data_IF_693634375518
#
_entry.id   IF_693634375518
#
_cell.length_a   1.000
_cell.length_b   1.000
_cell.length_c   1.000
_cell.angle_alpha   90.00
_cell.angle_beta   90.00
_cell.angle_gamma   90.00
#
_symmetry.space_group_name_H-M   'P 1'
#
loop_
_entity.id
_entity.type
_entity.pdbx_description
1 polymer ?
#
# COMPACT_ATOMS: atom_id res chain seq x y z
N UNK A 1 -16.88 -90.64 -26.62
CA UNK A 1 -15.60 -90.04 -26.96
C UNK A 1 -16.00 -89.05 -27.63
N UNK A 2 -16.15 -87.74 -27.66
CA UNK A 2 -15.75 -86.76 -26.77
C UNK A 2 -16.43 -85.83 -26.55
N UNK A 3 -17.02 -84.87 -25.31
CA UNK A 3 -18.05 -84.29 -25.43
C UNK A 3 -17.91 -83.12 -25.25
N UNK A 4 -18.39 -81.90 -24.65
CA UNK A 4 -18.14 -80.32 -25.17
C UNK A 4 -17.94 -79.26 -25.87
N UNK A 5 -18.97 -78.86 -26.33
CA UNK A 5 -19.07 -77.92 -27.69
C UNK A 5 -20.22 -76.80 -27.34
N UNK A 6 -19.82 -75.69 -27.14
CA UNK A 6 -20.33 -74.36 -27.62
C UNK A 6 -20.53 -74.16 -25.76
N UNK A 7 -20.36 -72.78 -25.60
CA UNK A 7 -21.33 -71.78 -24.83
C UNK A 7 -20.87 -70.25 -24.95
N UNK A 8 -22.40 -69.34 -24.88
CA UNK A 8 -22.13 -68.12 -25.05
C UNK A 8 -21.64 -67.23 -23.61
N UNK A 9 -21.61 -65.98 -23.49
CA UNK A 9 -21.07 -65.38 -22.76
C UNK A 9 -21.91 -64.79 -21.65
N UNK A 10 -21.67 -65.15 -20.40
CA UNK A 10 -22.39 -64.97 -18.99
C UNK A 10 -21.65 -63.69 -18.45
N UNK A 11 -22.58 -62.74 -17.67
CA UNK A 11 -22.25 -60.96 -17.45
C UNK A 11 -20.89 -60.78 -16.97
N UNK A 12 -20.05 -60.59 -17.05
CA UNK A 12 -19.14 -60.02 -16.59
C UNK A 12 -19.15 -58.70 -15.62
N UNK A 13 -19.52 -59.13 -14.05
CA UNK A 13 -19.67 -57.81 -13.31
C UNK A 13 -18.40 -56.97 -13.36
N UNK A 14 -18.96 -55.73 -13.65
CA UNK A 14 -18.13 -54.65 -13.46
C UNK A 14 -17.80 -54.79 -11.84
N UNK A 15 -16.25 -54.54 -11.61
CA UNK A 15 -15.79 -53.64 -10.28
C UNK A 15 -16.21 -52.60 -9.46
N UNK A 16 -16.20 -52.85 -8.33
CA UNK A 16 -17.03 -51.40 -7.72
C UNK A 16 -17.14 -49.92 -7.86
N UNK A 17 -17.55 -49.21 -8.52
CA UNK A 17 -16.64 -47.72 -8.35
C UNK A 17 -17.13 -47.25 -7.24
N UNK A 18 -15.82 -46.93 -6.03
CA UNK A 18 -15.82 -46.42 -5.00
C UNK A 18 -16.34 -44.53 -5.01
N UNK A 19 -17.49 -44.89 -4.19
CA UNK A 19 -17.84 -43.10 -4.61
C UNK A 19 -16.65 -42.31 -3.90
N UNK A 20 -16.93 -41.33 -4.93
CA UNK A 20 -15.99 -39.70 -4.42
C UNK A 20 -16.01 -39.47 -2.72
N UNK A 21 -15.50 -38.99 -2.14
CA UNK A 21 -16.22 -38.04 -0.86
C UNK A 21 -16.75 -37.28 -1.36
N UNK A 22 -18.43 -36.90 -0.90
CA UNK A 22 -18.79 -36.27 -1.21
C UNK A 22 -18.42 -34.93 0.43
N UNK A 23 -17.80 -33.97 -0.56
CA UNK A 23 -17.55 -32.65 0.13
C UNK A 23 -18.68 -32.21 1.18
N UNK A 24 -18.70 -32.25 2.60
CA UNK A 24 -19.59 -32.07 3.15
C UNK A 24 -20.02 -30.78 3.63
N UNK A 25 -20.85 -29.58 3.19
CA UNK A 25 -20.57 -28.13 2.81
C UNK A 25 -19.97 -27.45 4.05
N UNK A 26 -19.15 -26.80 4.27
CA UNK A 26 -19.06 -25.90 5.02
C UNK A 26 -19.78 -25.28 5.86
N UNK A 27 -20.05 -24.90 7.02
CA UNK A 27 -21.11 -23.98 7.96
C UNK A 27 -20.67 -22.71 7.41
N UNK A 28 -21.67 -21.98 6.53
CA UNK A 28 -21.90 -20.53 6.05
C UNK A 28 -22.23 -19.41 7.88
N UNK A 29 -20.91 -19.22 8.23
CA UNK A 29 -21.09 -18.30 8.82
C UNK A 29 -21.45 -17.12 8.98
N UNK A 30 -22.62 -16.43 9.18
CA UNK A 30 -23.25 -15.41 9.02
C UNK A 30 -22.52 -14.09 9.51
N UNK A 31 -22.42 -13.02 8.81
CA UNK A 31 -21.44 -11.82 9.19
C UNK A 31 -21.97 -11.31 10.31
N UNK A 32 -21.07 -10.43 11.40
CA UNK A 32 -21.46 -10.20 12.45
C UNK A 32 -22.64 -8.57 12.25
N UNK A 33 -22.70 -8.67 11.17
CA UNK A 33 -23.67 -7.12 10.89
C UNK A 33 -24.51 -7.55 9.81
N UNK A 34 -25.34 -8.21 9.61
CA UNK A 34 -26.57 -8.54 8.63
C UNK A 34 -27.75 -8.32 9.53
N UNK A 35 -28.25 -7.08 9.10
CA UNK A 35 -29.28 -6.83 10.37
C UNK A 35 -30.76 -7.49 9.76
N UNK A 36 -31.45 -7.79 11.18
CA UNK A 36 -32.68 -8.58 11.07
C UNK A 36 -33.52 -7.94 9.78
N UNK A 37 -34.68 -9.14 9.26
CA UNK A 37 -35.51 -8.47 8.46
C UNK A 37 -36.96 -7.95 8.98
N UNK A 38 -37.20 -7.82 10.32
CA UNK A 38 -37.46 -6.66 11.35
C UNK A 38 -36.77 -5.51 11.17
N UNK A 39 -35.83 -5.80 11.62
CA UNK A 39 -34.88 -4.74 11.44
C UNK A 39 -34.63 -3.51 9.91
N UNK A 40 -34.87 -3.94 8.88
CA UNK A 40 -34.76 -3.88 7.07
C UNK A 40 -36.17 -3.34 6.86
N UNK A 41 -36.95 -3.65 7.74
CA UNK A 41 -38.77 -3.28 7.28
C UNK A 41 -38.78 -1.96 8.25
N UNK A 42 -37.90 -2.17 9.83
CA UNK A 42 -38.50 -0.47 10.40
C UNK A 42 -37.38 0.37 9.82
N UNK A 43 -36.36 0.32 9.13
CA UNK A 43 -35.80 0.88 8.45
C UNK A 43 -36.32 1.64 7.46
N UNK A 44 -37.22 0.88 6.38
CA UNK A 44 -38.04 1.36 5.34
C UNK A 44 -39.05 2.17 5.91
N UNK A 45 -39.71 1.70 6.74
CA UNK A 45 -40.86 2.31 7.63
C UNK A 45 -40.75 4.03 8.32
N UNK A 46 -39.52 4.29 7.89
CA UNK A 46 -38.85 5.33 8.94
C UNK A 46 -39.18 6.47 7.72
N UNK A 47 -39.27 6.81 6.57
CA UNK A 47 -39.01 7.73 5.57
C UNK A 47 -40.49 7.72 4.70
N UNK A 48 -41.22 8.33 5.21
CA UNK A 48 -42.61 8.76 4.81
C UNK A 48 -43.29 9.79 6.01
N UNK A 49 -42.93 10.58 5.88
CA UNK A 49 -43.31 12.19 6.10
C UNK A 49 -42.97 13.10 5.78
N UNK A 50 -43.21 14.23 4.68
CA UNK A 50 -42.50 15.89 4.61
C UNK A 50 -42.79 17.23 5.48
N UNK A 51 -41.96 18.12 5.09
CA UNK A 51 -42.40 19.67 4.85
C UNK A 51 -41.31 20.16 4.10
N UNK A 52 -42.16 21.54 3.82
CA UNK A 52 -42.48 22.32 3.00
C UNK A 52 -40.45 23.15 3.18
N UNK A 53 -39.83 23.82 2.26
CA UNK A 53 -38.97 25.42 2.63
C UNK A 53 -39.29 26.55 2.51
N UNK A 54 -39.50 27.62 3.55
CA UNK A 54 -39.14 28.83 2.70
C UNK A 54 -38.31 29.55 2.77
N UNK A 55 -37.65 30.49 2.13
CA UNK A 55 -36.68 31.52 1.99
C UNK A 55 -36.51 32.64 3.11
N UNK A 56 -35.37 33.11 3.20
CA UNK A 56 -35.18 34.36 3.66
C UNK A 56 -33.33 34.49 4.38
N UNK A 57 -32.39 35.46 3.85
CA UNK A 57 -31.60 36.24 4.55
C UNK A 57 -31.75 38.06 4.98
N UNK A 58 -30.64 38.45 5.53
CA UNK A 58 -29.41 38.13 5.24
C UNK A 58 -28.85 38.57 6.26
N UNK A 59 -27.09 38.65 5.85
CA UNK A 59 -25.76 38.79 6.75
C UNK A 59 -25.93 39.90 6.84
N UNK A 60 -24.71 41.15 7.67
CA UNK A 60 -23.61 40.50 7.86
C UNK A 60 -22.72 40.56 9.31
N UNK A 61 -21.39 40.64 9.13
CA UNK A 61 -20.06 40.18 10.13
C UNK A 61 -19.86 41.74 11.33
N UNK A 62 -19.31 41.45 12.15
CA UNK A 62 -17.87 41.75 12.79
C UNK A 62 -16.93 41.03 13.71
N UNK A 63 -15.90 41.18 14.05
CA UNK A 63 -15.17 40.39 14.91
C UNK A 63 -14.96 42.11 16.02
N UNK A 64 -13.79 41.79 17.09
CA UNK A 64 -13.83 40.87 18.49
C UNK A 64 -13.40 41.62 19.86
N UNK A 65 -13.11 41.49 20.74
CA UNK A 65 -12.04 41.19 22.06
C UNK A 65 -12.42 41.40 23.48
N UNK A 66 -11.47 41.34 24.18
CA UNK A 66 -11.40 40.89 25.96
C UNK A 66 -11.27 42.78 26.45
N UNK A 67 -10.99 42.77 27.72
CA UNK A 67 -10.95 41.64 28.83
C UNK A 67 -11.99 42.02 29.99
N UNK A 68 -11.32 41.14 30.83
CA UNK A 68 -11.65 40.63 32.46
C UNK A 68 -10.75 41.90 33.52
N UNK A 69 -10.98 41.68 35.15
CA UNK A 69 -11.79 41.80 35.93
C UNK A 69 -11.82 42.57 36.73
N UNK A 70 -12.59 42.47 38.08
CA UNK A 70 -12.49 42.14 39.93
C UNK A 70 -13.62 41.93 40.41
N UNK A 71 -13.23 41.12 41.61
CA UNK A 71 -13.35 41.02 42.60
C UNK A 71 -14.12 42.17 43.65
N UNK A 72 -14.31 42.09 45.23
CA UNK A 72 -14.93 41.28 46.01
C UNK A 72 -15.13 41.29 47.21
N UNK A 73 -16.38 40.24 47.73
CA UNK A 73 -17.00 40.72 49.18
C UNK A 73 -17.55 39.49 50.24
N UNK A 74 -17.80 40.15 51.01
CA UNK A 74 -18.35 38.91 52.38
C UNK A 74 -18.89 39.68 53.51
N UNK A 75 -19.95 39.41 54.19
CA UNK A 75 -19.93 38.88 55.33
C UNK A 75 -21.72 37.80 55.22
N UNK A 76 -21.77 36.77 56.00
CA UNK A 76 -21.99 37.15 58.15
C UNK A 76 -23.25 37.54 58.37
N UNK A 77 -23.79 37.41 58.73
CA UNK A 77 -24.30 36.56 59.92
C UNK A 77 -26.07 35.97 59.86
N UNK A 78 -26.52 34.86 60.82
CA UNK A 78 -26.72 33.86 61.91
C UNK A 78 -27.64 33.12 61.79
N UNK A 79 -27.91 31.67 61.98
CA UNK A 79 -27.94 30.88 63.24
C UNK A 79 -29.58 31.71 64.34
N UNK A 80 -30.65 30.67 64.43
CA UNK A 80 -31.31 29.68 64.88
C UNK A 80 -31.88 28.51 64.74
N UNK A 81 -32.01 27.42 65.62
CA UNK A 81 -32.94 26.49 65.49
C UNK A 81 -33.74 26.19 66.84
N UNK A 82 -34.42 25.78 67.35
CA UNK A 82 -35.21 24.25 67.28
C UNK A 82 -36.22 24.68 66.42
N UNK A 83 -36.99 23.13 66.94
CA UNK A 83 -37.55 21.54 66.80
C UNK A 83 -38.64 20.96 66.79
N UNK A 84 -38.56 19.90 66.29
CA UNK A 84 -39.73 18.61 65.98
C UNK A 84 -41.21 18.85 66.21
N UNK A 85 -41.38 18.89 64.92
CA UNK A 85 -42.98 17.73 64.97
C UNK A 85 -43.30 17.27 63.16
N UNK A 86 -43.80 16.15 63.55
CA UNK A 86 -44.39 15.24 61.79
C UNK A 86 -45.80 14.66 62.53
N UNK A 87 -46.47 13.99 61.40
CA UNK A 87 -46.30 14.18 60.48
C UNK A 87 -48.21 14.89 59.66
N UNK A 88 -47.71 15.18 58.27
CA UNK A 88 -48.95 14.91 57.13
C UNK A 88 -48.42 15.27 55.50
N UNK A 89 -48.91 14.19 55.14
CA UNK A 89 -48.35 14.44 53.43
C UNK A 89 -49.22 14.69 52.19
N UNK A 90 -49.05 15.64 51.45
CA UNK A 90 -49.34 15.36 50.07
C UNK A 90 -47.98 14.58 49.49
N UNK A 91 -48.25 13.65 48.28
CA UNK A 91 -47.47 13.01 47.49
C UNK A 91 -46.57 13.76 46.72
N UNK A 92 -45.12 13.66 46.76
CA UNK A 92 -44.46 14.19 45.55
C UNK A 92 -43.72 13.07 44.95
N UNK A 93 -44.03 12.93 43.80
CA UNK A 93 -43.17 11.63 42.86
C UNK A 93 -41.76 11.56 43.23
N UNK A 94 -40.88 10.28 43.49
CA UNK A 94 -39.35 10.93 43.94
C UNK A 94 -38.73 10.95 42.55
N UNK A 95 -38.19 12.02 42.20
CA UNK A 95 -37.18 11.58 40.84
C UNK A 95 -36.55 10.58 40.24
N UNK A 96 -36.50 10.35 39.18
CA UNK A 96 -35.60 9.29 38.70
C UNK A 96 -33.98 9.16 38.56
N UNK A 97 -33.57 9.15 39.50
CA UNK A 97 -31.96 8.60 40.40
C UNK A 97 -31.26 8.00 39.03
N UNK A 98 -31.82 6.72 38.84
CA UNK A 98 -30.88 6.03 37.34
C UNK A 98 -30.54 7.31 36.59
N UNK A 99 -31.54 7.88 35.74
CA UNK A 99 -30.94 7.86 34.85
C UNK A 99 -29.85 9.00 34.44
N UNK A 100 -29.61 10.02 36.05
CA UNK A 100 -28.39 10.96 35.77
C UNK A 100 -27.47 9.40 35.90
N UNK A 101 -27.39 7.94 36.65
CA UNK A 101 -26.60 6.93 36.28
C UNK A 101 -25.60 7.01 35.43
N UNK A 102 -26.80 6.31 34.05
CA UNK A 102 -26.93 6.04 32.96
C UNK A 102 -26.28 7.13 32.12
N UNK A 103 -26.88 8.40 32.52
CA UNK A 103 -26.42 9.87 31.64
C UNK A 103 -24.74 10.08 31.82
N UNK A 104 -24.18 9.72 33.24
CA UNK A 104 -22.80 9.90 33.68
C UNK A 104 -21.71 8.96 33.28
N UNK A 105 -22.67 7.67 33.21
CA UNK A 105 -21.77 6.66 32.45
C UNK A 105 -21.09 6.53 31.17
N UNK A 106 -22.22 7.24 30.17
CA UNK A 106 -22.23 7.65 28.94
C UNK A 106 -21.18 8.87 28.63
N UNK A 107 -21.58 9.90 29.71
CA UNK A 107 -20.98 10.49 29.48
C UNK A 107 -18.96 10.82 29.90
N UNK A 108 -19.44 9.74 31.10
CA UNK A 108 -17.75 9.46 31.24
C UNK A 108 -16.53 8.23 29.92
N UNK A 109 -17.76 7.73 29.33
CA UNK A 109 -17.18 6.54 28.31
C UNK A 109 -16.95 8.30 26.97
N UNK A 110 -17.28 9.04 27.06
CA UNK A 110 -17.15 10.08 25.85
C UNK A 110 -15.84 10.89 26.54
N UNK A 111 -15.46 11.01 27.68
CA UNK A 111 -14.29 11.95 28.11
C UNK A 111 -13.18 10.84 28.70
N UNK A 112 -13.85 9.81 28.51
CA UNK A 112 -12.58 8.43 28.30
C UNK A 112 -12.44 8.21 26.92
N UNK A 113 -11.43 8.64 26.45
CA UNK A 113 -11.91 8.27 24.80
C UNK A 113 -11.14 6.75 24.43
N UNK A 114 -11.51 5.46 24.00
CA UNK A 114 -11.80 4.37 24.05
C UNK A 114 -10.86 3.33 24.18
N UNK A 115 -9.22 4.09 23.21
CA UNK A 115 -8.11 4.32 23.75
C UNK A 115 -7.18 5.25 24.82
N UNK A 116 -6.32 4.57 25.21
CA UNK A 116 -5.27 5.36 26.30
C UNK A 116 -4.47 5.49 24.68
N UNK A 117 -3.53 6.97 24.22
CA UNK A 117 -2.78 6.97 23.08
C UNK A 117 -1.71 6.18 22.58
N UNK A 118 -1.33 4.70 23.44
CA UNK A 118 -0.07 4.43 23.53
C UNK A 118 -0.92 2.87 23.06
N UNK A 119 -2.06 2.39 22.89
CA UNK A 119 -2.56 0.96 22.50
C UNK A 119 -2.24 0.88 20.97
N UNK A 120 -1.77 0.17 20.46
CA UNK A 120 -1.84 -0.53 19.22
C UNK A 120 -2.88 -0.25 18.70
N UNK A 121 -3.15 -0.02 17.32
CA UNK A 121 -4.36 0.72 16.28
C UNK A 121 -4.73 -0.99 16.01
N UNK A 122 -6.32 -1.42 16.14
CA UNK A 122 -6.63 -2.65 15.50
C UNK A 122 -5.79 -3.24 14.18
N UNK A 123 -5.99 -4.67 13.62
CA UNK A 123 -6.04 -4.84 12.32
C UNK A 123 -7.14 -4.35 11.11
N UNK A 124 -8.03 -4.13 11.83
CA UNK A 124 -9.16 -3.18 11.54
C UNK A 124 -9.39 -2.45 11.12
N UNK A 125 -8.76 -1.37 11.82
CA UNK A 125 -8.48 -0.04 11.84
C UNK A 125 -7.31 0.36 11.15
N UNK A 126 -5.59 -0.45 10.88
CA UNK A 126 -4.99 -0.22 10.46
C UNK A 126 -5.22 -0.33 8.64
N UNK A 127 -6.43 -1.37 8.69
CA UNK A 127 -6.99 -2.08 7.18
C UNK A 127 -7.99 -1.31 6.66
N UNK A 128 -8.54 -0.04 8.10
CA UNK A 128 -9.57 0.66 7.23
C UNK A 128 -8.98 1.83 5.84
N UNK A 129 -9.66 2.01 4.88
CA UNK A 129 -9.40 1.79 3.29
C UNK A 129 -8.57 2.16 2.80
N UNK A 130 -7.71 1.32 3.10
CA UNK A 130 -7.13 0.32 2.29
C UNK A 130 -7.93 -0.94 1.14
N UNK A 131 -7.43 -1.95 0.20
CA UNK A 131 -8.31 -2.73 -0.34
C UNK A 131 -8.51 -3.68 0.29
N UNK A 132 -8.23 -4.06 1.09
CA UNK A 132 -8.02 -5.15 2.30
C UNK A 132 -8.79 -5.31 3.62
N UNK A 133 -9.26 -4.05 3.64
CA UNK A 133 -10.19 -3.96 4.73
C UNK A 133 -11.16 -4.75 5.72
N UNK A 134 -11.32 -5.78 4.97
CA UNK A 134 -12.35 -7.29 5.84
C UNK A 134 -11.30 -8.30 5.30
N UNK A 135 -10.09 -9.08 6.41
CA UNK A 135 -9.56 -9.89 5.43
C UNK A 135 -10.57 -11.17 6.96
N UNK A 136 -10.69 -12.71 5.72
CA UNK A 136 -11.27 -13.93 5.87
C UNK A 136 -10.26 -14.12 6.97
N UNK A 137 -10.44 -14.60 8.31
CA UNK A 137 -9.70 -15.54 9.31
C UNK A 137 -9.62 -16.80 9.26
N UNK A 138 -8.74 -17.32 8.22
CA UNK A 138 -8.83 -19.28 7.97
C UNK A 138 -9.14 -19.80 9.38
N UNK A 139 -10.17 -20.62 9.52
CA UNK A 139 -10.34 -21.21 10.51
C UNK A 139 -9.81 -22.71 10.98
N UNK A 140 -8.29 -22.64 10.12
CA UNK A 140 -7.70 -23.83 10.74
C UNK A 140 -7.44 -24.02 12.43
N UNK A 141 -6.81 -24.46 13.60
CA UNK A 141 -6.02 -24.94 14.55
C UNK A 141 -4.98 -24.04 13.92
N UNK A 142 -4.24 -23.50 15.20
CA UNK A 142 -2.50 -22.88 15.25
C UNK A 142 -1.99 -24.05 14.88
N UNK A 143 -1.81 -23.96 13.38
CA UNK A 143 -1.28 -25.41 12.75
C UNK A 143 0.10 -24.91 12.65
N UNK A 144 0.89 -25.03 13.92
CA UNK A 144 2.77 -25.22 13.56
C UNK A 144 3.44 -24.40 12.61
N UNK A 145 3.03 -22.88 12.72
CA UNK A 145 3.53 -22.16 13.34
C UNK A 145 3.74 -20.48 12.89
N UNK A 146 3.37 -19.56 14.14
CA UNK A 146 3.25 -18.63 13.61
C UNK A 146 4.19 -17.71 12.54
N UNK A 147 5.47 -18.15 12.98
CA UNK A 147 6.36 -18.09 12.89
C UNK A 147 6.62 -18.65 10.84
N UNK A 148 6.21 -19.39 10.16
CA UNK A 148 5.99 -19.54 8.82
C UNK A 148 4.93 -18.48 8.40
N UNK A 149 3.62 -18.17 8.90
CA UNK A 149 3.64 -16.84 8.64
C UNK A 149 3.64 -15.30 8.54
N UNK A 150 5.07 -15.63 9.68
CA UNK A 150 5.73 -14.15 9.58
C UNK A 150 6.66 -14.63 8.19
N UNK A 151 7.66 -15.95 8.24
CA UNK A 151 8.55 -15.68 6.94
C UNK A 151 7.48 -15.42 5.63
N UNK A 152 6.43 -15.93 5.33
CA UNK A 152 6.01 -16.17 4.38
C UNK A 152 6.10 -14.22 4.05
N UNK A 153 5.14 -13.86 4.98
CA UNK A 153 5.03 -12.48 4.96
C UNK A 153 5.94 -11.23 4.77
N UNK A 154 7.68 -11.75 5.60
CA UNK A 154 8.94 -11.26 5.04
C UNK A 154 9.07 -11.55 3.65
N UNK A 155 9.08 -12.39 3.21
CA UNK A 155 9.01 -12.82 1.47
C UNK A 155 8.37 -12.19 0.73
N UNK A 156 7.10 -11.79 0.97
CA UNK A 156 5.81 -11.62 0.20
C UNK A 156 6.34 -9.93 0.07
N UNK A 157 6.99 -9.03 1.36
CA UNK A 157 7.38 -7.85 1.74
C UNK A 157 8.42 -7.78 1.02
N UNK A 158 9.78 -8.73 1.30
CA UNK A 158 10.60 -8.67 0.04
C UNK A 158 10.33 -8.40 -1.30
N UNK A 159 9.86 -9.14 -1.49
CA UNK A 159 9.22 -9.17 -2.92
C UNK A 159 7.92 -7.88 -3.76
N UNK A 160 7.90 -7.36 -2.72
CA UNK A 160 7.08 -6.20 -3.25
C UNK A 160 7.96 -4.80 -2.93
N UNK A 161 8.66 -5.14 -2.46
CA UNK A 161 9.65 -3.90 -2.07
C UNK A 161 11.10 -4.17 -3.40
N UNK A 162 11.05 -5.02 -3.67
CA UNK A 162 11.83 -5.26 -5.11
C UNK A 162 11.19 -5.08 -6.14
N UNK A 163 9.94 -5.45 -6.40
CA UNK A 163 8.83 -4.84 -7.42
C UNK A 163 8.16 -3.35 -7.55
N UNK A 164 8.81 -2.31 -6.72
CA UNK A 164 8.67 -1.12 -6.31
C UNK A 164 7.21 -0.56 -5.91
N UNK A 165 7.28 -1.62 -4.69
CA UNK A 165 5.90 -0.93 -3.88
C UNK A 165 6.25 0.01 -2.67
N UNK A 166 5.14 0.78 -2.50
CA UNK A 166 4.97 1.95 -1.45
C UNK A 166 5.22 1.19 -0.35
N UNK A 167 5.48 2.15 0.86
CA UNK A 167 5.91 1.01 2.13
C UNK A 167 4.02 1.12 2.63
N UNK A 168 3.30 2.03 2.15
CA UNK A 168 1.81 1.87 2.68
C UNK A 168 1.06 -0.23 2.20
N UNK A 169 1.87 0.46 0.98
CA UNK A 169 1.01 -0.82 0.00
C UNK A 169 1.88 -1.97 0.46
N UNK A 170 3.17 -2.14 0.88
CA UNK A 170 3.85 -3.13 1.63
C UNK A 170 2.68 -3.60 3.29
N UNK A 171 2.97 -2.49 4.00
CA UNK A 171 2.27 -2.74 5.48
C UNK A 171 1.04 -3.63 5.53
N UNK A 172 0.21 -2.77 4.54
CA UNK A 172 -1.30 -3.15 4.67
C UNK A 172 -1.61 -4.43 3.89
N UNK A 173 -0.85 -5.05 2.86
CA UNK A 173 -0.54 -6.11 2.21
C UNK A 173 0.15 -7.31 3.28
N UNK A 174 0.95 -6.76 3.96
CA UNK A 174 1.42 -7.63 5.29
C UNK A 174 0.11 -7.76 6.50
N UNK A 175 -0.31 -6.97 6.93
CA UNK A 175 -1.51 -7.08 7.92
C UNK A 175 -2.81 -8.08 7.07
N UNK A 176 -3.20 -7.93 6.27
CA UNK A 176 -4.01 -8.19 5.15
C UNK A 176 -3.89 -10.11 5.47
N UNK A 177 -2.66 -10.09 4.82
CA UNK A 177 -2.35 -11.70 5.04
C UNK A 177 -2.04 -12.23 6.24
N UNK A 178 -1.21 -11.82 7.19
CA UNK A 178 -1.08 -12.54 8.46
C UNK A 178 -2.32 -12.43 9.25
N UNK A 179 -3.38 -12.00 9.03
CA UNK A 179 -4.98 -12.05 9.50
C UNK A 179 -5.57 -12.99 8.84
N UNK A 180 -5.65 -13.19 7.99
CA UNK A 180 -6.01 -14.24 6.55
C UNK A 180 -5.49 -15.66 7.45
N UNK A 181 -4.04 -15.07 7.92
CA UNK A 181 -3.46 -16.97 8.64
C UNK A 181 -3.36 -16.75 9.87
N UNK A 182 -4.46 -16.34 10.30
CA UNK A 182 -4.85 -16.05 11.83
C UNK A 182 -4.28 -15.46 13.07
N UNK A 183 -3.11 -14.46 12.31
CA UNK A 183 -2.66 -14.12 13.39
C UNK A 183 -2.95 -12.55 14.19
N UNK A 184 -3.88 -12.09 15.20
CA UNK A 184 -4.27 -11.16 14.92
C UNK A 184 -3.81 -10.11 15.78
N UNK A 185 -2.95 -9.94 16.32
CA UNK A 185 -1.55 -9.48 17.21
C UNK A 185 -0.44 -9.24 16.52
N UNK A 186 -0.26 -7.82 15.58
CA UNK A 186 0.93 -7.95 14.86
C UNK A 186 0.98 -6.40 14.88
N UNK A 187 2.79 -6.68 14.94
CA UNK A 187 3.06 -4.65 14.24
C UNK A 187 3.63 -5.26 13.44
N UNK A 188 4.05 -3.49 12.57
CA UNK A 188 5.10 -4.03 11.51
C UNK A 188 5.81 -2.39 11.13
N UNK A 189 7.14 -2.22 11.37
CA UNK A 189 7.56 -1.28 11.11
C UNK A 189 8.10 -1.12 9.91
N UNK A 190 8.40 -0.01 8.93
CA UNK A 190 9.11 -0.43 7.80
C UNK A 190 10.09 0.74 7.01
N UNK A 191 11.16 1.28 7.66
CA UNK A 191 12.01 2.10 8.05
C UNK A 191 12.93 1.71 6.16
N UNK A 192 13.07 2.52 5.96
CA UNK A 192 13.82 2.77 4.37
C UNK A 192 13.77 1.47 3.67
N UNK A 193 14.75 0.27 4.01
CA UNK A 193 15.00 -0.81 3.45
C UNK A 193 14.75 -2.26 4.05
N UNK A 194 14.53 -2.05 5.57
CA UNK A 194 14.43 -2.78 6.53
C UNK A 194 12.57 -2.77 6.81
N UNK A 195 11.98 -3.98 6.87
CA UNK A 195 10.82 -4.50 7.34
C UNK A 195 10.85 -5.39 8.63
N UNK A 196 10.27 -4.55 9.89
CA UNK A 196 9.99 -5.56 11.40
C UNK A 196 8.78 -5.85 11.27
N UNK A 197 8.89 -7.09 11.18
CA UNK A 197 6.95 -7.69 12.10
C UNK A 197 7.45 -8.08 13.60
N UNK A 198 6.55 -7.76 14.24
CA UNK A 198 7.03 -8.03 15.68
C UNK A 198 5.63 -8.97 16.01
N UNK A 199 4.96 -10.00 16.11
CA UNK A 199 4.03 -10.61 16.87
C UNK A 199 4.26 -11.31 18.11
N UNK A 200 2.90 -10.89 18.85
CA UNK A 200 2.65 -10.72 20.38
C UNK A 200 1.55 -11.40 20.79
N UNK A 201 1.20 -12.40 20.54
CA UNK A 201 0.21 -13.08 21.06
C UNK A 201 -0.05 -13.15 22.77
N UNK A 202 -1.39 -13.21 23.01
CA UNK A 202 -1.52 -13.25 24.44
C UNK A 202 -0.91 -15.05 24.69
N UNK A 203 -0.14 -14.30 25.89
CA UNK A 203 0.49 -15.86 26.57
C UNK A 203 1.44 -16.99 25.81
N UNK A 204 2.01 -15.93 24.34
CA UNK A 204 3.06 -16.22 23.89
C UNK A 204 3.90 -15.66 24.07
N UNK A 205 5.41 -16.43 23.57
CA UNK A 205 6.29 -15.52 23.66
C UNK A 205 6.57 -14.46 22.50
N UNK A 206 6.91 -12.99 22.86
CA UNK A 206 7.22 -12.31 21.42
C UNK A 206 8.34 -12.85 20.28
N UNK A 207 7.30 -12.74 19.45
CA UNK A 207 8.15 -13.08 17.84
C UNK A 207 8.50 -12.00 17.07
N UNK A 208 9.46 -11.24 17.03
CA UNK A 208 10.09 -10.44 16.02
C UNK A 208 10.97 -11.19 15.10
N UNK A 209 10.78 -10.53 13.62
CA UNK A 209 11.41 -10.58 12.39
C UNK A 209 11.98 -9.63 12.04
N UNK A 210 12.81 -9.75 11.02
CA UNK A 210 13.32 -8.84 10.28
C UNK A 210 14.01 -9.23 8.75
N UNK A 211 13.54 -8.41 7.88
CA UNK A 211 14.39 -8.48 6.39
C UNK A 211 14.77 -7.13 6.15
N UNK A 212 16.05 -7.29 5.28
CA UNK A 212 16.15 -6.01 5.07
C UNK A 212 16.42 -6.17 3.10
N UNK A 213 16.00 -5.28 2.61
CA UNK A 213 15.45 -5.89 1.07
C UNK A 213 16.91 -4.44 0.40
N UNK A 214 17.66 -5.58 -0.17
CA UNK A 214 18.92 -5.27 -0.97
C UNK A 214 18.92 -4.93 -2.43
N UNK A 215 17.41 -5.18 -3.24
CA UNK A 215 17.92 -5.39 -4.24
C UNK A 215 16.23 -4.48 -4.93
N UNK A 216 15.93 -3.66 -6.04
CA UNK A 216 15.01 -3.14 -6.72
C UNK A 216 14.98 -3.38 -8.09
N UNK A 217 13.76 -4.00 -8.64
CA UNK A 217 13.39 -3.82 -9.81
C UNK A 217 12.14 -3.17 -10.27
N UNK A 218 11.84 -2.86 -11.62
CA UNK A 218 10.16 -1.99 -11.97
C UNK A 218 9.36 -3.10 -12.01
N UNK A 219 9.33 -4.16 -11.61
CA UNK A 219 8.22 -5.18 -12.22
C UNK A 219 6.79 -5.27 -11.71
N UNK A 220 6.26 -4.19 -12.53
CA UNK A 220 5.12 -3.99 -12.60
C UNK A 220 4.37 -5.07 -12.15
N UNK A 221 4.37 -5.72 -13.82
CA UNK A 221 3.70 -7.13 -14.19
C UNK A 221 3.63 -8.36 -12.63
N UNK A 222 5.17 -8.14 -12.33
CA UNK A 222 4.70 -8.78 -10.83
C UNK A 222 4.24 -8.59 -9.79
N UNK A 223 4.13 -7.34 -9.44
CA UNK A 223 3.91 -6.38 -8.08
C UNK A 223 2.01 -6.44 -8.78
N UNK A 224 1.70 -6.08 -9.57
CA UNK A 224 0.38 -6.80 -9.64
C UNK A 224 -0.58 -7.77 -9.58
N UNK A 225 0.39 -9.23 -10.00
CA UNK A 225 0.14 -10.37 -9.44
C UNK A 225 -0.07 -10.46 -8.34
N UNK A 226 1.18 -9.79 -7.27
CA UNK A 226 1.19 -10.28 -6.15
C UNK A 226 0.24 -9.58 -5.18
N UNK A 227 -0.62 -8.47 -6.01
CA UNK A 227 -2.21 -7.60 -5.27
C UNK A 227 -2.91 -8.55 -6.28
N UNK A 228 -2.99 -9.54 -6.38
CA UNK A 228 -4.16 -10.26 -6.55
C UNK A 228 -4.10 -11.28 -5.85
N UNK A 229 -2.59 -12.03 -5.78
CA UNK A 229 -2.49 -13.10 -4.63
C UNK A 229 -2.77 -12.48 -3.04
N UNK A 230 -2.70 -11.44 -3.05
CA UNK A 230 -2.84 -10.62 -1.44
C UNK A 230 -4.27 -10.15 -1.64
N UNK A 231 -5.35 -10.44 -2.34
CA UNK A 231 -6.37 -10.76 -2.90
C UNK A 231 -7.12 -11.67 -2.55
N UNK A 232 -6.70 -13.03 -3.01
CA UNK A 232 -7.14 -14.65 -2.81
C UNK A 232 -6.74 -14.78 -1.10
N UNK A 233 -5.59 -14.14 -0.96
CA UNK A 233 -5.64 -14.68 0.68
C UNK A 233 -6.78 -13.93 1.53
N UNK A 234 -6.66 -13.10 1.26
CA UNK A 234 -7.82 -11.97 2.42
C UNK A 234 -9.14 -12.12 2.38
N UNK A 235 -9.95 -12.41 0.92
CA UNK A 235 -10.74 -13.46 0.49
C UNK A 235 -10.68 -14.61 0.60
N UNK A 236 -9.61 -15.21 1.78
CA UNK A 236 -9.58 -16.66 1.98
C UNK A 236 -9.88 -17.61 1.36
N UNK A 237 -9.58 -17.62 0.01
CA UNK A 237 -9.39 -18.52 -1.22
C UNK A 237 -8.40 -19.16 -1.34
N UNK A 238 -7.47 -19.07 -0.51
CA UNK A 238 -5.55 -19.29 -0.55
C UNK A 238 -5.24 -20.20 0.34
N UNK A 239 -4.94 -21.73 0.61
CA UNK A 239 -4.14 -21.96 1.94
C UNK A 239 -2.38 -21.59 1.99
N UNK A 240 -2.15 -21.44 3.22
CA UNK A 240 -0.73 -21.01 3.10
C UNK A 240 0.22 -21.57 2.38
N UNK A 241 0.28 -22.65 2.11
CA UNK A 241 1.17 -23.60 1.02
C UNK A 241 0.78 -23.22 -0.17
N UNK A 242 -0.47 -23.26 -0.70
CA UNK A 242 -0.94 -22.52 -1.70
C UNK A 242 0.16 -21.17 -1.74
N UNK A 243 -0.22 -20.34 -1.26
CA UNK A 243 0.09 -19.10 -1.12
C UNK A 243 1.67 -18.62 -1.55
N UNK A 244 2.56 -19.94 -0.92
CA UNK A 244 3.53 -19.71 -0.93
C UNK A 244 4.14 -20.46 -2.45
N UNK A 245 3.84 -21.47 -3.23
CA UNK A 245 3.95 -21.88 -4.21
C UNK A 245 3.46 -20.48 -5.50
N UNK A 246 2.43 -19.73 -5.12
CA UNK A 246 1.88 -18.53 -6.48
C UNK A 246 2.84 -17.45 -6.12
N UNK A 247 3.24 -17.17 -5.07
CA UNK A 247 4.28 -16.27 -4.56
C UNK A 247 5.89 -16.78 -5.13
N UNK A 248 5.99 -17.99 -5.35
CA UNK A 248 8.02 -18.72 -6.43
C UNK A 248 7.06 -18.45 -7.14
N UNK A 249 6.35 -19.07 -8.17
CA UNK A 249 5.81 -19.31 -9.43
C UNK A 249 5.71 -17.40 -10.08
N UNK A 250 5.29 -16.76 -8.89
CA UNK A 250 5.44 -14.98 -9.53
C UNK A 250 6.54 -14.49 -9.66
N UNK A 251 7.68 -15.03 -9.02
CA UNK A 251 9.18 -14.52 -8.73
C UNK A 251 9.92 -15.25 -10.10
N UNK A 252 9.31 -16.68 -10.48
CA UNK A 252 10.40 -17.02 -11.23
C UNK A 252 9.74 -16.79 -12.50
N UNK A 253 8.17 -16.17 -13.08
CA UNK A 253 7.80 -16.05 -13.74
C UNK A 253 8.75 -14.75 -14.76
N UNK A 254 9.04 -15.48 -15.89
CA UNK A 254 9.50 -14.73 -17.05
C UNK A 254 8.36 -12.98 -17.43
N UNK A 255 9.57 -11.93 -17.75
CA UNK A 255 9.10 -11.27 -17.68
C UNK A 255 8.25 -11.06 -19.08
N UNK A 256 7.19 -9.91 -19.28
CA UNK A 256 6.23 -10.22 -20.39
C UNK A 256 6.66 -9.86 -22.09
N UNK A 257 7.74 -9.03 -21.48
CA UNK A 257 8.48 -7.90 -22.67
C UNK A 257 9.96 -8.85 -23.03
N UNK A 258 10.15 -8.87 -24.36
CA UNK A 258 11.11 -9.02 -24.83
C UNK A 258 12.36 -7.32 -24.74
N UNK A 259 14.07 -8.03 -24.20
CA UNK A 259 14.66 -7.20 -24.07
C UNK A 259 14.69 -6.01 -25.05
N UNK A 260 14.89 -6.40 -26.49
CA UNK A 260 14.88 -5.87 -27.37
C UNK A 260 13.60 -4.26 -27.53
N UNK A 261 13.00 -5.01 -27.34
CA UNK A 261 11.33 -4.24 -27.58
C UNK A 261 11.26 -3.07 -26.60
N UNK A 262 11.44 -3.47 -25.11
CA UNK A 262 11.74 -2.06 -24.07
C UNK A 262 12.89 -1.08 -24.97
N UNK A 263 14.09 -1.80 -25.00
CA UNK A 263 14.93 -0.91 -26.30
C UNK A 263 14.59 0.10 -27.13
N UNK A 264 13.90 -0.45 -27.77
CA UNK A 264 13.03 0.06 -28.96
C UNK A 264 11.84 0.94 -28.82
N UNK A 265 11.43 0.94 -27.17
CA UNK A 265 10.44 2.00 -27.12
C UNK A 265 10.78 2.99 -26.14
N UNK A 266 11.68 2.52 -25.74
CA UNK A 266 12.70 3.88 -25.31
C UNK A 266 13.52 4.63 -26.34
N UNK A 267 13.53 3.97 -27.26
CA UNK A 267 14.18 4.83 -28.82
C UNK A 267 12.97 5.69 -29.81
N UNK A 268 11.92 5.03 -29.47
CA UNK A 268 10.66 5.48 -29.77
C UNK A 268 10.20 7.26 -29.03
N UNK A 269 10.36 6.72 -27.77
CA UNK A 269 9.85 8.06 -26.68
C UNK A 269 11.02 9.02 -26.90
N UNK A 270 12.51 8.57 -26.54
CA UNK A 270 13.13 9.86 -27.48
C UNK A 270 13.25 10.38 -28.58
N UNK A 271 12.85 9.50 -29.81
CA UNK A 271 12.37 10.50 -30.77
C UNK A 271 11.15 11.33 -30.99
N UNK A 272 10.08 10.77 -30.50
CA UNK A 272 8.84 11.38 -30.12
C UNK A 272 9.26 12.35 -29.05
N UNK A 273 9.88 12.59 -27.58
CA UNK A 273 10.69 13.55 -27.12
C UNK A 273 11.14 15.10 -27.83
N UNK A 274 12.05 14.81 -28.74
CA UNK A 274 13.01 15.53 -29.81
C UNK A 274 11.83 16.21 -30.64
N UNK A 275 10.89 15.22 -31.33
CA UNK A 275 9.93 15.74 -32.01
C UNK A 275 9.01 16.65 -31.13
N UNK A 276 8.41 16.36 -30.44
CA UNK A 276 7.51 17.37 -29.77
C UNK A 276 7.87 18.82 -28.85
N UNK A 277 9.47 18.74 -28.41
CA UNK A 277 10.08 19.72 -28.49
C UNK A 277 10.65 20.68 -29.56
N UNK A 278 9.97 20.48 -30.83
CA UNK A 278 10.28 20.93 -32.28
C UNK A 278 11.72 20.63 -32.89
N UNK A 279 12.25 20.04 -32.36
CA UNK A 279 13.36 18.66 -33.22
C UNK A 279 12.90 18.04 -34.19
N UNK A 280 14.29 18.21 -35.09
CA UNK A 280 13.54 17.76 -37.13
C UNK A 280 13.41 16.22 -36.64
N UNK A 281 13.03 15.82 -38.36
CA UNK A 281 12.83 14.28 -38.09
C UNK A 281 14.13 13.53 -37.86
N UNK A 282 15.33 14.34 -38.40
CA UNK A 282 16.90 13.71 -38.20
C UNK A 282 16.94 13.95 -36.88
N UNK A 283 16.45 15.16 -35.96
CA UNK A 283 17.59 15.14 -34.70
C UNK A 283 16.36 13.89 -33.87
N UNK A 284 15.27 13.50 -34.12
CA UNK A 284 14.50 12.86 -33.60
C UNK A 284 15.37 10.97 -33.75
N UNK A 285 15.45 10.76 -35.18
CA UNK A 285 16.18 9.57 -35.51
C UNK A 285 17.42 9.74 -34.59
N UNK A 286 18.49 10.49 -34.35
CA UNK A 286 19.75 10.83 -33.80
C UNK A 286 19.19 10.58 -32.52
N UNK A 287 18.26 11.20 -31.77
CA UNK A 287 17.71 10.77 -30.30
C UNK A 287 17.15 9.25 -30.40
N UNK A 288 16.70 8.62 -31.14
CA UNK A 288 16.76 7.43 -31.31
C UNK A 288 17.30 6.30 -31.15
N UNK A 289 18.38 6.56 -31.88
CA UNK A 289 20.08 5.88 -31.80
C UNK A 289 20.59 6.23 -30.74
N UNK A 290 20.84 7.73 -30.36
CA UNK A 290 21.37 7.56 -29.04
C UNK A 290 20.93 7.09 -28.07
N UNK A 291 19.56 7.04 -27.64
CA UNK A 291 18.99 6.13 -26.57
C UNK A 291 19.35 4.78 -26.39
N UNK A 292 19.61 3.88 -27.77
CA UNK A 292 19.50 2.99 -28.08
C UNK A 292 20.99 2.20 -27.69
N UNK A 293 21.81 3.48 -27.69
CA UNK A 293 23.32 3.21 -27.41
C UNK A 293 23.54 3.38 -25.82
N UNK A 294 22.56 4.19 -25.25
CA UNK A 294 22.68 4.57 -23.93
C UNK A 294 22.31 3.36 -23.26
N UNK A 295 20.91 2.78 -23.69
CA UNK A 295 20.67 1.78 -22.92
C UNK A 295 21.77 0.36 -22.91
N UNK A 296 21.82 0.04 -24.43
CA UNK A 296 23.15 -0.66 -24.40
C UNK A 296 24.25 -0.34 -23.47
N UNK A 297 24.66 0.97 -23.35
CA UNK A 297 25.80 0.92 -22.60
C UNK A 297 25.56 0.90 -20.95
N UNK A 298 24.66 1.40 -20.40
CA UNK A 298 23.91 1.41 -19.19
C UNK A 298 23.79 -0.14 -18.52
N UNK A 299 22.81 -0.96 -19.94
CA UNK A 299 23.28 -2.58 -19.46
C UNK A 299 24.33 -3.30 -18.87
N UNK A 300 25.61 -2.57 -19.95
CA UNK A 300 27.20 -2.68 -19.46
C UNK A 300 27.31 -2.47 -18.33
N UNK A 301 27.22 -1.38 -17.87
CA UNK A 301 28.04 -0.78 -16.69
C UNK A 301 27.09 -1.82 -15.36
N UNK A 302 25.95 -2.18 -15.46
CA UNK A 302 24.76 -2.78 -14.61
C UNK A 302 25.70 -4.61 -14.47
N UNK A 303 25.99 -5.17 -15.55
CA UNK A 303 26.35 -6.48 -15.64
C UNK A 303 27.66 -6.41 -15.10
N UNK A 304 28.56 -4.89 -15.20
CA UNK A 304 29.88 -4.92 -14.35
C UNK A 304 29.70 -4.22 -12.79
N UNK A 305 28.61 -4.47 -12.26
CA UNK A 305 27.94 -3.98 -10.97
C UNK A 305 28.81 -2.72 -10.79
N UNK A 306 28.64 -1.38 -11.51
CA UNK A 306 29.26 -0.50 -11.52
C UNK A 306 28.15 0.95 -11.09
N UNK A 307 28.38 1.51 -9.69
CA UNK A 307 27.46 2.02 -8.73
C UNK A 307 26.53 2.93 -9.49
N UNK A 308 25.54 2.86 -9.02
CA UNK A 308 24.42 3.35 -10.52
C UNK A 308 24.85 5.50 -10.56
N UNK A 309 25.53 5.88 -9.57
CA UNK A 309 25.92 7.45 -9.41
C UNK A 309 26.45 7.49 -10.86
N UNK A 310 27.43 6.23 -10.98
CA UNK A 310 28.81 6.42 -11.96
C UNK A 310 28.25 5.75 -13.25
N UNK A 311 26.97 4.80 -13.42
CA UNK A 311 26.55 4.50 -14.36
C UNK A 311 25.29 5.42 -15.04
N UNK A 312 24.64 6.43 -14.53
CA UNK A 312 23.97 7.65 -15.02
C UNK A 312 24.93 8.74 -15.36
N UNK A 313 25.94 8.95 -14.27
CA UNK A 313 26.56 10.02 -15.15
C UNK A 313 27.44 9.60 -16.30
N UNK A 314 27.64 8.64 -16.68
CA UNK A 314 28.48 7.74 -18.03
C UNK A 314 27.63 7.81 -19.02
N UNK A 315 26.00 7.43 -18.85
CA UNK A 315 25.24 7.24 -19.55
C UNK A 315 24.45 9.04 -19.85
N UNK A 316 24.66 9.85 -18.66
CA UNK A 316 24.55 11.20 -19.26
C UNK A 316 25.41 11.87 -20.06
N UNK A 317 26.80 11.74 -19.76
CA UNK A 317 27.70 12.40 -20.67
C UNK A 317 27.53 11.32 -21.82
N UNK A 318 27.28 10.29 -22.44
CA UNK A 318 27.40 9.60 -23.71
C UNK A 318 26.35 9.89 -24.68
N UNK A 319 24.87 10.59 -23.75
CA UNK A 319 23.56 11.38 -24.26
C UNK A 319 24.63 12.53 -25.11
N UNK A 320 25.42 13.56 -24.16
CA UNK A 320 25.93 14.79 -24.71
C UNK A 320 26.61 14.11 -25.85
N UNK A 321 27.90 14.02 -25.28
CA UNK A 321 28.74 13.45 -26.76
C UNK A 321 28.12 13.18 -27.86
N UNK A 322 27.14 12.50 -27.99
CA UNK A 322 26.43 11.72 -29.56
C UNK A 322 25.73 13.31 -29.80
N UNK A 323 25.65 14.37 -29.31
CA UNK A 323 24.76 15.33 -29.46
C UNK A 323 25.30 16.59 -30.40
N UNK A 324 26.50 16.40 -29.08
CA UNK A 324 28.28 17.09 -29.54
C UNK A 324 28.71 16.67 -31.44
N UNK A 325 29.36 15.66 -31.12
CA UNK A 325 29.78 15.06 -32.19
C UNK A 325 28.65 15.42 -33.64
N UNK A 326 27.53 15.12 -33.73
CA UNK A 326 26.95 15.45 -34.46
C UNK A 326 26.49 17.14 -34.98
N UNK A 327 27.36 17.58 -33.81
CA UNK A 327 27.31 19.31 -33.90
C UNK A 327 28.44 19.60 -35.15
N UNK A 328 29.69 18.91 -34.89
CA UNK A 328 30.97 18.98 -35.25
C UNK A 328 30.82 18.75 -36.81
N UNK A 329 29.66 17.77 -37.17
CA UNK A 329 29.69 17.26 -38.51
C UNK A 329 28.66 18.23 -39.15
N UNK A 330 28.31 19.57 -38.91
CA UNK A 330 27.29 20.33 -39.12
C UNK A 330 26.36 19.90 -39.58
N UNK A 331 25.90 18.84 -38.95
CA UNK A 331 24.82 18.09 -39.20
C UNK A 331 23.47 19.27 -38.67
N UNK A 332 22.56 19.47 -39.00
CA UNK A 332 21.19 20.44 -39.15
C UNK A 332 20.39 19.79 -37.66
N UNK A 333 20.76 20.11 -36.51
CA UNK A 333 20.00 19.44 -35.61
C UNK A 333 19.91 20.61 -34.28
N UNK A 334 19.73 20.67 -33.47
CA UNK A 334 19.86 21.54 -32.07
C UNK A 334 20.24 20.58 -31.17
N UNK A 335 21.71 20.30 -30.73
CA UNK A 335 22.40 19.49 -30.20
C UNK A 335 21.36 19.71 -28.96
N UNK A 336 21.24 20.25 -28.14
CA UNK A 336 20.09 20.50 -26.69
C UNK A 336 18.60 19.75 -26.68
N UNK A 337 18.36 19.80 -27.95
CA UNK A 337 16.86 18.75 -28.40
C UNK A 337 16.81 17.44 -27.92
N UNK A 338 18.20 16.65 -28.59
CA UNK A 338 18.80 15.47 -28.64
C UNK A 338 18.50 15.43 -27.10
N UNK A 339 19.82 16.05 -26.37
CA UNK A 339 19.82 15.83 -25.10
C UNK A 339 19.24 16.00 -23.84
N UNK A 340 18.21 16.39 -24.72
CA UNK A 340 16.62 16.43 -23.60
C UNK A 340 16.04 15.31 -23.99
N UNK A 341 15.64 14.49 -24.76
CA UNK A 341 14.93 13.23 -25.49
C UNK A 341 15.80 12.11 -24.70
N UNK A 342 17.32 12.53 -24.37
CA UNK A 342 17.60 11.66 -23.72
C UNK A 342 17.94 10.95 -22.48
N UNK A 343 17.94 12.74 -22.11
CA UNK A 343 18.09 12.67 -20.33
C UNK A 343 16.66 12.46 -19.64
N UNK A 344 15.54 12.62 -20.34
CA UNK A 344 14.14 12.63 -19.60
C UNK A 344 14.00 11.15 -19.33
N UNK A 345 14.57 10.07 -19.74
CA UNK A 345 14.47 8.65 -19.22
C UNK A 345 15.46 8.42 -18.13
N UNK A 346 16.48 9.32 -18.28
CA UNK A 346 17.59 8.96 -16.74
C UNK A 346 17.16 9.58 -15.82
N UNK A 347 16.15 10.54 -15.99
CA UNK A 347 15.36 11.70 -14.73
C UNK A 347 14.90 10.16 -13.44
N UNK A 348 15.31 10.02 -12.06
CA UNK A 348 14.34 9.38 -10.81
C UNK A 348 12.90 9.75 -10.50
N UNK A 349 12.06 10.17 -11.78
CA UNK A 349 11.16 10.69 -11.57
C UNK A 349 10.56 9.74 -11.23
N UNK A 350 10.49 8.25 -11.09
CA UNK A 350 9.47 7.41 -10.56
C UNK A 350 9.75 7.37 -8.84
N UNK A 351 11.28 7.67 -8.28
CA UNK A 351 12.03 7.87 -7.20
C UNK A 351 11.09 8.88 -5.93
N UNK A 352 11.08 9.97 -6.92
CA UNK A 352 10.72 10.97 -6.34
C UNK A 352 9.17 10.53 -6.13
N UNK A 353 8.21 10.35 -7.05
CA UNK A 353 6.53 10.29 -6.81
C UNK A 353 7.07 8.93 -5.63
N UNK A 354 7.41 8.15 -5.22
CA UNK A 354 7.32 6.99 -4.52
C UNK A 354 7.59 7.64 -3.10
N UNK A 355 8.76 8.44 -3.35
CA UNK A 355 8.83 9.06 -2.13
C UNK A 355 8.13 10.31 -1.59
N UNK A 356 7.70 10.97 -2.62
CA UNK A 356 6.39 11.96 -1.96
C UNK A 356 4.94 10.92 -1.17
N UNK A 357 4.97 9.51 -2.19
CA UNK A 357 3.71 8.81 -1.53
C UNK A 357 3.86 8.21 -0.20
N UNK A 358 5.51 8.16 0.23
CA UNK A 358 6.04 7.71 1.69
C UNK A 358 5.83 8.60 2.35
N UNK A 359 5.85 9.82 2.23
CA UNK A 359 6.14 11.22 2.85
C UNK A 359 4.34 11.50 3.24
N UNK A 360 3.60 11.09 2.46
CA UNK A 360 2.20 11.96 2.53
C UNK A 360 1.78 10.93 3.31
N UNK A 361 1.89 9.48 3.41
CA UNK A 361 1.32 8.00 3.89
C UNK A 361 2.15 7.84 5.15
N UNK A 362 2.63 9.08 6.09
CA UNK A 362 3.46 8.61 7.33
C UNK A 362 4.85 7.92 7.49
N UNK A 363 5.35 8.02 6.17
CA UNK A 363 6.85 7.04 6.15
C UNK A 363 8.11 7.90 6.30
N UNK A 364 8.08 9.04 6.81
CA UNK A 364 8.86 9.94 6.83
C UNK A 364 10.93 9.57 6.36
N UNK A 365 11.11 8.62 7.29
CA UNK A 365 12.29 8.05 7.10
C UNK A 365 12.75 7.39 5.39
N UNK A 366 11.44 6.42 5.29
CA UNK A 366 11.57 5.94 4.00
C UNK A 366 11.65 7.06 2.78
N UNK A 367 10.68 8.32 3.02
CA UNK A 367 10.33 9.25 2.21
C UNK A 367 12.54 9.92 2.27
N UNK A 368 12.71 10.03 3.05
CA UNK A 368 14.08 10.89 3.46
C UNK A 368 15.10 10.35 2.59
N UNK A 369 14.92 9.23 2.68
CA UNK A 369 16.55 8.13 1.95
C UNK A 369 15.71 8.25 0.09
N UNK A 370 14.44 7.97 0.04
CA UNK A 370 13.93 7.65 -1.19
C UNK A 370 14.50 9.36 -1.92
N UNK A 371 13.88 10.64 -1.27
CA UNK A 371 14.86 11.93 -1.78
C UNK A 371 16.11 11.93 -2.05
N UNK A 372 17.02 11.46 -0.81
CA UNK A 372 18.18 11.67 -0.80
C UNK A 372 19.10 10.96 -2.23
N UNK A 373 18.51 9.71 -2.29
CA UNK A 373 18.88 8.74 -3.62
C UNK A 373 18.01 9.44 -5.25
N UNK A 374 17.24 10.08 -5.10
CA UNK A 374 16.65 10.73 -6.40
C UNK A 374 17.96 11.98 -6.55
N UNK A 375 17.89 12.92 -5.23
CA UNK A 375 18.93 13.92 -5.47
C UNK A 375 20.82 13.29 -5.77
N UNK A 376 21.12 12.56 -5.43
CA UNK A 376 22.24 11.87 -5.93
C UNK A 376 21.96 11.46 -7.43
N UNK A 377 21.40 10.56 -7.92
CA UNK A 377 21.13 10.60 -9.18
C UNK A 377 20.76 11.62 -10.50
N UNK A 378 20.17 12.68 -9.47
CA UNK A 378 20.01 14.25 -10.28
C UNK A 378 21.80 15.07 -10.35
N UNK A 379 22.80 14.85 -9.10
CA UNK A 379 24.25 15.31 -9.16
C UNK A 379 24.88 14.27 -10.32
N UNK A 380 24.87 13.15 -10.11
CA UNK A 380 25.06 12.57 -11.48
C UNK A 380 25.14 12.38 -12.75
N UNK A 381 23.74 13.09 -12.78
CA UNK A 381 23.40 13.61 -13.96
C UNK A 381 24.18 14.96 -14.83
N UNK A 382 24.13 16.01 -13.76
CA UNK A 382 24.49 17.08 -14.02
C UNK A 382 26.43 17.29 -14.01
N UNK A 383 26.16 16.18 -13.33
CA UNK A 383 28.16 15.77 -13.21
C UNK A 383 28.46 14.99 -15.08
N UNK A 384 27.80 14.09 -15.46
CA UNK A 384 28.18 13.53 -16.41
C UNK A 384 27.99 14.37 -17.84
N UNK A 385 26.82 15.60 -17.71
CA UNK A 385 26.98 16.88 -18.51
C UNK A 385 27.75 17.69 -18.88
N UNK A 386 28.27 17.58 -17.55
CA UNK A 386 29.25 18.91 -17.23
C UNK A 386 30.81 18.61 -18.04
N UNK A 387 31.26 17.09 -17.48
CA UNK A 387 32.12 16.59 -18.03
C UNK A 387 32.27 16.27 -19.60
N UNK A 388 30.75 15.92 -20.28
CA UNK A 388 30.79 15.84 -21.76
C UNK A 388 30.99 16.83 -22.50
N UNK A 389 30.13 18.44 -21.90
CA UNK A 389 30.55 19.50 -22.15
C UNK A 389 31.98 20.35 -22.22
N UNK A 390 32.90 19.82 -21.17
CA UNK A 390 33.96 20.48 -21.35
C UNK A 390 34.86 19.68 -21.81
N UNK A 391 35.14 18.17 -21.82
CA UNK A 391 35.37 17.38 -23.10
C UNK A 391 35.37 16.97 -24.18
N UNK A 392 34.03 17.73 -24.99
CA UNK A 392 33.90 18.10 -25.88
C UNK A 392 34.55 19.52 -26.44
N UNK A 393 34.21 20.64 -25.49
CA UNK A 393 34.96 21.72 -25.98
C UNK A 393 36.61 21.83 -26.10
N UNK A 394 37.12 21.16 -25.44
CA UNK A 394 38.58 20.87 -25.54
C UNK A 394 38.99 19.75 -26.85
N UNK A 395 38.25 19.04 -27.47
CA UNK A 395 38.79 18.68 -28.98
C UNK A 395 38.05 19.40 -29.95
N UNK A 396 37.25 20.38 -29.66
CA UNK A 396 37.08 21.32 -30.59
C UNK A 396 37.97 22.38 -30.74
N UNK A 397 39.10 22.42 -30.04
CA UNK A 397 40.33 23.21 -29.94
C UNK A 397 41.42 23.05 -30.55
#
# INVERSE_FOLDING_TARGET
>A
MTDGSRDDPREGSSPATNPSPVAEALPVIRRPFDPSDDEKNKLAAGRGSGRKPPRGGPTPSRRPAEPRPQRQGRQRQQVTRPADALPTTPQSVPPSVRSNAAARSMLRRLVQGEAPPTQAMSIVERLAGSPYANPMIQAGGPDASARKALDFALNLAETMFRYGAGALEVETSIIAVTAAFGLDSIEVDITNQSVVINYSARDQTPTTVLRVVRSWTNNYAGLTAIHRLVSDIADGGVSRTEAAHRLDEITHRPKPFPRWMVTAAFGIFSAAIVAFVGGTLLGSLIGFISCILVDLVSRKLGEWRVPEFFAVATSAALVTLIAMLFWWLEVPIAPALVVVGGILLLLPTGRLVSATQDAINGFPVTAAGRFLSAILVFAALVAGIAVALVAGAASSA
#
